data_IF_533097844440
#
_entry.id   IF_533097844440
#
_cell.length_a   1.000
_cell.length_b   1.000
_cell.length_c   1.000
_cell.angle_alpha   90.00
_cell.angle_beta   90.00
_cell.angle_gamma   90.00
#
_symmetry.space_group_name_H-M   'P 1'
#
loop_
_entity.id
_entity.type
_entity.pdbx_description
1 polymer ?
#
# COMPACT_ATOMS: atom_id res chain seq x y z
N UNK A 1 13.31 -40.57 -6.55
CA UNK A 1 13.43 -40.40 -4.79
C UNK A 1 14.46 -39.36 -5.29
N UNK A 2 14.36 -38.35 -5.35
CA UNK A 2 15.35 -37.03 -4.61
C UNK A 2 14.60 -35.83 -4.14
N UNK A 3 14.53 -35.66 -3.19
CA UNK A 3 13.75 -34.04 -2.65
C UNK A 3 15.39 -33.08 -2.53
N UNK A 4 14.92 -31.98 -3.25
CA UNK A 4 15.52 -30.55 -2.65
C UNK A 4 14.41 -29.79 -2.06
N UNK A 5 14.88 -29.58 -0.93
CA UNK A 5 14.10 -28.55 0.05
C UNK A 5 15.02 -27.30 -0.23
N UNK A 6 14.58 -26.29 -1.14
CA UNK A 6 14.56 -25.35 -0.39
C UNK A 6 13.54 -24.28 -0.63
N UNK A 7 13.25 -23.72 0.99
CA UNK A 7 12.08 -23.41 1.82
C UNK A 7 11.61 -21.68 1.05
N UNK A 8 11.82 -21.47 -0.51
CA UNK A 8 10.90 -20.31 -0.71
C UNK A 8 9.96 -20.12 -0.95
N UNK A 9 9.17 -19.14 0.02
CA UNK A 9 7.97 -18.97 -0.67
C UNK A 9 7.62 -19.02 -2.12
N UNK A 10 7.11 -19.71 -2.73
CA UNK A 10 6.97 -19.97 -4.37
C UNK A 10 6.45 -18.74 -5.00
N UNK A 11 6.58 -17.23 -4.43
CA UNK A 11 6.23 -16.41 -5.10
C UNK A 11 7.34 -15.12 -5.56
N UNK A 12 8.61 -15.87 -4.51
CA UNK A 12 9.93 -15.22 -4.70
C UNK A 12 10.56 -15.62 -5.49
N UNK A 13 10.55 -16.94 -6.05
CA UNK A 13 11.42 -17.44 -6.68
C UNK A 13 11.47 -17.08 -8.01
N UNK A 14 10.41 -16.38 -8.71
CA UNK A 14 10.04 -15.45 -9.75
C UNK A 14 10.67 -14.36 -10.45
N UNK A 15 11.38 -13.32 -9.49
CA UNK A 15 12.01 -12.24 -9.35
C UNK A 15 13.98 -12.24 -9.69
N UNK A 16 14.04 -13.68 -9.54
CA UNK A 16 15.45 -13.74 -9.56
C UNK A 16 15.75 -13.62 -11.32
N UNK A 17 15.98 -12.47 -11.51
CA UNK A 17 16.68 -12.55 -12.81
C UNK A 17 16.11 -11.42 -13.84
N UNK A 18 16.99 -10.56 -14.09
CA UNK A 18 17.30 -9.15 -14.75
C UNK A 18 17.03 -8.20 -13.72
N UNK A 19 18.39 -6.95 -13.37
CA UNK A 19 18.32 -5.85 -14.26
C UNK A 19 19.48 -4.80 -13.54
N UNK A 20 20.35 -4.79 -14.35
CA UNK A 20 20.99 -3.35 -13.74
C UNK A 20 20.41 -2.04 -13.09
N UNK A 21 21.41 -1.63 -12.32
CA UNK A 21 21.42 -0.85 -11.18
C UNK A 21 20.31 0.58 -11.88
N UNK A 22 20.53 0.93 -13.37
CA UNK A 22 20.08 2.06 -13.48
C UNK A 22 18.38 2.07 -14.26
N UNK A 23 18.57 0.72 -14.75
CA UNK A 23 17.18 0.33 -15.65
C UNK A 23 16.06 0.07 -14.38
N UNK A 24 16.54 -0.34 -13.19
CA UNK A 24 15.48 -0.20 -11.96
C UNK A 24 14.05 0.82 -11.71
N UNK A 25 14.93 1.86 -11.46
CA UNK A 25 13.83 3.30 -11.33
C UNK A 25 13.06 3.62 -12.60
N UNK A 26 13.61 3.25 -13.85
CA UNK A 26 12.53 4.00 -14.90
C UNK A 26 10.97 2.64 -14.90
N UNK A 27 11.49 0.88 -14.70
CA UNK A 27 10.67 0.35 -14.74
C UNK A 27 10.09 0.33 -13.81
N UNK A 28 10.38 0.58 -12.48
CA UNK A 28 9.54 1.16 -11.30
C UNK A 28 8.44 2.27 -10.82
N UNK A 29 8.52 3.36 -11.71
CA UNK A 29 8.05 4.28 -11.83
C UNK A 29 7.06 4.18 -12.82
N UNK A 30 7.29 3.31 -14.28
CA UNK A 30 6.94 3.17 -14.69
C UNK A 30 5.82 2.04 -13.38
N UNK A 31 5.86 0.81 -13.46
CA UNK A 31 4.62 -0.26 -12.91
C UNK A 31 3.88 0.41 -11.74
N UNK A 32 4.18 1.86 -11.25
CA UNK A 32 3.65 1.99 -10.54
C UNK A 32 2.65 3.21 -10.82
N UNK A 33 3.06 3.63 -11.94
CA UNK A 33 2.51 5.28 -12.86
C UNK A 33 1.02 3.50 -13.26
N UNK A 34 1.33 2.31 -14.24
CA UNK A 34 0.53 1.95 -14.50
C UNK A 34 -0.57 1.46 -13.86
N UNK A 35 -0.02 0.49 -12.49
CA UNK A 35 -0.82 0.69 -11.12
C UNK A 35 -1.94 1.68 -10.95
N UNK A 36 -1.69 2.97 -10.81
CA UNK A 36 -2.29 3.96 -10.61
C UNK A 36 -3.42 4.51 -11.61
N UNK A 37 -2.84 4.10 -12.83
CA UNK A 37 -3.99 4.25 -13.75
C UNK A 37 -5.57 3.47 -13.98
N UNK A 38 -4.55 2.03 -13.46
CA UNK A 38 -5.70 1.21 -13.30
C UNK A 38 -6.88 1.09 -12.30
N UNK A 39 -6.13 1.76 -10.82
CA UNK A 39 -6.79 1.51 -9.91
C UNK A 39 -8.22 2.67 -9.84
N UNK A 40 -8.18 3.81 -10.78
CA UNK A 40 -8.64 4.75 -10.93
C UNK A 40 -9.25 5.73 -9.38
N UNK A 41 -8.42 5.56 -8.72
CA UNK A 41 -8.74 6.60 -7.73
C UNK A 41 -9.12 7.45 -7.46
N UNK A 42 -9.24 8.12 -9.35
CA UNK A 42 -8.98 9.69 -9.05
C UNK A 42 -7.45 10.51 -8.88
N UNK A 43 -6.44 10.20 -8.00
CA UNK A 43 -5.22 10.38 -7.93
C UNK A 43 -4.03 10.05 -8.69
N UNK A 44 -4.40 9.69 -9.77
CA UNK A 44 -3.24 9.79 -10.68
C UNK A 44 -3.21 10.63 -11.92
N UNK A 45 -2.56 11.70 -12.21
CA UNK A 45 -2.76 13.01 -12.84
C UNK A 45 -1.91 12.31 -14.02
N UNK A 46 -0.55 12.24 -13.93
CA UNK A 46 0.16 11.68 -15.10
C UNK A 46 1.28 11.30 -15.08
N UNK A 47 2.46 10.94 -15.85
CA UNK A 47 3.66 10.35 -15.56
C UNK A 47 4.41 10.92 -16.72
N UNK A 48 5.55 11.32 -16.45
CA UNK A 48 7.12 11.77 -17.00
C UNK A 48 8.26 11.71 -16.99
N UNK A 49 8.82 12.46 -16.95
CA UNK A 49 10.64 12.55 -16.50
C UNK A 49 10.69 14.18 -16.09
N UNK A 50 11.69 14.52 -15.40
CA UNK A 50 12.29 15.77 -14.97
C UNK A 50 14.02 15.82 -14.75
N UNK A 51 14.08 16.20 -15.42
CA UNK A 51 15.97 16.57 -15.49
C UNK A 51 16.39 17.38 -14.26
N UNK A 52 17.20 16.86 -13.17
CA UNK A 52 17.47 17.38 -11.90
C UNK A 52 18.84 18.32 -12.40
N UNK A 53 18.95 19.09 -12.20
CA UNK A 53 19.94 20.51 -11.94
C UNK A 53 20.22 20.48 -10.33
N UNK A 54 21.15 20.51 -10.09
CA UNK A 54 22.28 21.01 -11.74
C UNK A 54 23.17 19.35 -12.25
N UNK A 55 22.67 18.13 -11.64
CA UNK A 55 23.41 17.10 -12.21
C UNK A 55 23.11 16.89 -13.44
N UNK A 56 24.02 17.14 -14.67
CA UNK A 56 24.09 17.51 -16.17
C UNK A 56 23.43 15.99 -16.34
N UNK A 57 22.49 15.74 -17.08
CA UNK A 57 21.92 14.64 -18.06
C UNK A 57 21.69 13.30 -16.83
N UNK A 58 21.14 13.68 -15.67
CA UNK A 58 20.27 12.37 -15.08
C UNK A 58 18.27 12.85 -15.25
N UNK A 59 17.84 12.07 -15.92
CA UNK A 59 16.56 11.93 -16.16
C UNK A 59 15.79 11.10 -15.44
N UNK A 60 15.22 11.64 -14.60
CA UNK A 60 14.31 10.78 -13.43
C UNK A 60 13.18 10.57 -13.62
N UNK A 61 12.10 9.78 -13.67
CA UNK A 61 11.18 9.33 -13.63
C UNK A 61 10.20 9.88 -12.86
N UNK A 62 9.00 10.90 -12.58
CA UNK A 62 7.98 11.67 -12.37
C UNK A 62 6.77 11.68 -12.23
N UNK A 63 6.01 10.65 -11.23
CA UNK A 63 4.52 10.34 -11.00
C UNK A 63 4.06 11.73 -11.03
N UNK A 64 3.09 12.15 -11.51
CA UNK A 64 2.13 13.74 -10.66
C UNK A 64 1.00 12.83 -10.07
N UNK A 65 0.51 12.94 -9.07
CA UNK A 65 -0.62 12.33 -8.61
C UNK A 65 -1.44 13.87 -7.62
N UNK A 66 -2.80 13.68 -7.75
CA UNK A 66 -3.67 14.34 -6.67
C UNK A 66 -3.14 13.99 -5.35
N UNK A 67 -3.22 15.38 -4.89
CA UNK A 67 -3.43 15.09 -3.19
C UNK A 67 -3.76 14.43 -2.77
N UNK A 68 -3.50 13.10 -1.76
CA UNK A 68 -4.52 12.02 -1.23
C UNK A 68 -5.07 12.35 -0.03
N UNK A 69 -5.88 13.06 0.09
CA UNK A 69 -6.65 13.18 1.67
C UNK A 69 -6.61 11.94 2.73
N UNK A 70 -6.65 12.60 3.85
CA UNK A 70 -6.16 11.51 5.14
C UNK A 70 -5.18 11.48 5.64
N UNK A 71 -5.21 11.04 7.02
CA UNK A 71 -4.10 11.23 8.01
C UNK A 71 -3.24 9.94 7.84
N UNK A 72 -1.64 9.66 8.40
CA UNK A 72 -1.51 8.68 8.86
C UNK A 72 -2.25 8.33 10.82
N UNK A 73 -2.96 7.10 10.63
CA UNK A 73 -3.67 6.47 11.66
C UNK A 73 -3.09 6.83 12.98
N UNK A 74 -1.79 6.30 12.99
CA UNK A 74 -0.76 6.67 14.06
C UNK A 74 -0.48 7.77 14.65
N UNK A 75 -0.46 8.65 13.23
CA UNK A 75 0.01 10.18 13.43
C UNK A 75 -1.44 11.23 13.62
N UNK A 76 -2.54 11.23 13.48
CA UNK A 76 -3.95 11.24 13.53
C UNK A 76 -4.07 12.03 14.99
N UNK A 77 -4.83 12.96 15.29
CA UNK A 77 -4.95 13.76 16.02
C UNK A 77 -6.01 12.84 17.27
N UNK A 78 -6.83 12.07 16.46
CA UNK A 78 -7.99 10.59 17.16
C UNK A 78 -7.18 10.03 17.82
N UNK A 79 -5.95 8.94 16.84
CA UNK A 79 -5.39 8.42 17.57
C UNK A 79 -4.42 8.62 19.27
N UNK A 80 -3.46 10.00 18.49
CA UNK A 80 -2.61 10.14 19.81
C UNK A 80 -3.26 10.71 21.37
N UNK A 81 -4.74 11.50 20.48
CA UNK A 81 -5.51 11.88 22.14
C UNK A 81 -6.65 10.69 22.34
N UNK A 82 -6.72 9.43 22.07
CA UNK A 82 -7.57 8.45 22.40
C UNK A 82 -7.15 7.72 24.13
N UNK A 83 -7.77 7.11 24.61
CA UNK A 83 -7.41 6.52 25.56
C UNK A 83 -6.86 5.04 24.70
N UNK A 84 -6.27 4.18 25.02
CA UNK A 84 -5.69 2.76 25.28
C UNK A 84 -7.02 2.01 24.61
N UNK A 85 -8.20 1.79 25.11
CA UNK A 85 -9.43 1.40 24.56
C UNK A 85 -10.02 2.12 23.56
N UNK A 86 -9.88 2.91 22.94
CA UNK A 86 -10.38 3.66 22.00
C UNK A 86 -9.12 3.63 20.97
N UNK A 87 -7.81 3.58 21.08
CA UNK A 87 -6.69 3.41 20.22
C UNK A 87 -7.00 1.70 19.67
N UNK A 88 -6.99 0.76 20.75
CA UNK A 88 -7.31 -0.83 20.14
C UNK A 88 -8.30 -0.82 19.62
N UNK A 89 -10.00 -0.57 19.52
CA UNK A 89 -10.74 -0.20 18.74
C UNK A 89 -10.48 0.61 17.49
N UNK A 90 -9.59 1.49 17.34
CA UNK A 90 -9.34 2.63 16.09
C UNK A 90 -8.66 1.63 15.28
N UNK A 91 -7.41 0.54 15.91
CA UNK A 91 -6.61 -0.23 14.89
C UNK A 91 -7.16 -1.32 14.57
N UNK A 92 -8.53 -2.25 15.13
CA UNK A 92 -9.75 -3.00 14.86
C UNK A 92 -10.12 -2.16 13.61
N UNK A 93 -11.09 -1.32 13.84
CA UNK A 93 -11.39 -0.75 12.74
C UNK A 93 -10.75 -0.01 11.30
N UNK A 94 -9.35 0.09 11.85
CA UNK A 94 -8.55 0.32 10.77
C UNK A 94 -8.09 -1.02 9.50
N UNK A 95 -8.08 -2.20 10.64
CA UNK A 95 -7.73 -3.14 9.60
C UNK A 95 -8.40 -4.03 9.14
N UNK A 96 -10.10 -3.81 9.65
CA UNK A 96 -11.50 -3.97 8.94
C UNK A 96 -11.57 -3.49 7.83
N UNK A 97 -11.66 -2.12 7.39
CA UNK A 97 -11.34 -1.32 6.79
C UNK A 97 -10.04 -1.52 5.78
N UNK A 98 -8.73 -1.52 5.70
CA UNK A 98 -8.28 -1.88 5.12
C UNK A 98 -8.53 -3.27 4.49
N UNK A 99 -8.49 -4.36 4.93
CA UNK A 99 -8.91 -5.91 4.57
C UNK A 99 -10.24 -5.23 3.68
N UNK A 100 -11.49 -4.92 3.96
CA UNK A 100 -12.57 -4.68 2.92
C UNK A 100 -11.71 -3.80 1.77
N UNK A 101 -11.13 -2.76 1.53
CA UNK A 101 -9.99 -2.26 0.60
C UNK A 101 -9.31 -3.16 0.11
N UNK A 102 -8.42 -4.00 0.41
CA UNK A 102 -7.75 -4.72 -0.26
C UNK A 102 -8.59 -6.10 -1.11
N UNK A 103 -9.46 -6.77 -0.46
CA UNK A 103 -9.96 -7.41 -0.78
C UNK A 103 -11.17 -7.30 -2.06
N UNK A 104 -11.45 -5.33 -2.08
CA UNK A 104 -12.21 -5.01 -3.42
C UNK A 104 -11.17 -4.61 -4.21
N UNK A 105 -10.03 -4.35 -4.00
CA UNK A 105 -9.17 -4.15 -5.09
C UNK A 105 -8.56 -5.47 -6.12
N UNK A 106 -8.77 -6.54 -4.87
CA UNK A 106 -8.19 -7.62 -5.75
C UNK A 106 -8.88 -7.95 -6.41
N UNK A 107 -10.74 -8.02 -6.10
CA UNK A 107 -11.87 -8.49 -6.27
C UNK A 107 -12.28 -7.21 -8.28
N UNK A 108 -12.39 -6.23 -7.91
CA UNK A 108 -13.09 -5.54 -9.07
C UNK A 108 -11.79 -4.75 -9.77
N UNK A 109 -10.54 -4.52 -9.39
CA UNK A 109 -9.33 -4.16 -9.84
C UNK A 109 -8.54 -5.16 -10.52
N UNK A 110 -8.30 -6.34 -10.33
CA UNK A 110 -7.45 -7.43 -10.00
C UNK A 110 -6.04 -6.72 -9.84
N UNK A 111 -6.31 -6.07 -8.83
CA UNK A 111 -4.91 -5.71 -8.33
C UNK A 111 -4.81 -6.42 -6.63
N UNK A 112 -3.59 -6.65 -6.36
CA UNK A 112 -3.05 -6.93 -4.73
C UNK A 112 -1.98 -5.98 -4.58
N UNK A 113 -2.31 -5.22 -3.49
CA UNK A 113 -1.27 -4.45 -2.80
C UNK A 113 -1.03 -5.36 -1.33
N UNK A 114 0.34 -5.20 -0.99
CA UNK A 114 0.68 -6.47 0.04
C UNK A 114 1.71 -5.37 1.08
N UNK A 115 1.91 -3.95 1.01
CA UNK A 115 2.76 -3.22 2.23
C UNK A 115 1.74 -2.19 2.88
N UNK A 116 1.29 -2.74 3.78
CA UNK A 116 0.34 -1.57 4.17
C UNK A 116 0.93 -1.18 5.69
N UNK A 117 1.97 -0.53 6.01
CA UNK A 117 2.64 0.18 7.12
C UNK A 117 1.82 1.65 6.81
N UNK A 118 1.55 2.09 8.22
CA UNK A 118 0.89 3.61 8.77
C UNK A 118 1.18 4.07 7.74
N UNK A 119 2.34 4.29 7.01
CA UNK A 119 2.51 5.44 6.00
C UNK A 119 1.79 5.28 4.88
N UNK A 120 1.66 4.03 4.41
CA UNK A 120 1.41 3.89 2.99
C UNK A 120 0.14 3.74 2.81
N UNK A 121 -0.97 3.88 4.39
CA UNK A 121 -2.77 3.84 3.94
C UNK A 121 -3.12 4.92 5.13
N UNK A 122 -3.83 5.92 4.37
CA UNK A 122 -4.37 7.37 4.78
C UNK A 122 -5.55 6.66 5.36
N UNK A 123 -5.95 7.60 6.31
CA UNK A 123 -7.61 7.57 7.10
C UNK A 123 -8.49 8.30 6.59
N UNK A 124 -9.13 8.36 6.51
CA UNK A 124 -10.11 9.35 6.68
C UNK A 124 -11.45 9.04 7.83
N UNK A 125 -11.43 10.27 8.79
CA UNK A 125 -11.91 10.04 9.78
C UNK A 125 -13.07 11.04 10.15
N UNK A 126 -14.66 10.52 10.80
CA UNK A 126 -15.87 10.84 10.75
C UNK A 126 -15.13 12.50 12.11
N UNK A 127 -14.99 13.04 11.78
CA UNK A 127 -14.64 14.12 12.87
C UNK A 127 -16.22 14.66 12.92
N UNK A 128 -16.79 14.10 13.67
CA UNK A 128 -17.95 14.63 14.81
C UNK A 128 -16.68 15.35 15.70
N UNK A 129 -17.02 17.55 15.21
CA UNK A 129 -16.31 18.11 15.51
C UNK A 129 -17.61 18.66 16.95
N UNK A 130 -16.35 18.48 18.39
CA UNK A 130 -16.88 18.21 19.69
C UNK A 130 -17.47 16.79 19.91
N UNK A 131 -16.77 16.11 20.84
CA UNK A 131 -16.88 15.38 21.68
C UNK A 131 -17.64 13.62 21.36
N UNK A 132 -17.04 13.49 19.90
CA UNK A 132 -17.47 12.37 19.82
C UNK A 132 -16.54 11.35 19.12
N UNK A 133 -16.68 10.27 19.62
CA UNK A 133 -15.86 8.83 19.31
C UNK A 133 -14.95 9.04 17.98
N UNK A 134 -13.95 9.39 18.18
CA UNK A 134 -13.25 9.00 16.33
C UNK A 134 -13.78 7.61 15.80
N UNK A 135 -14.16 8.00 14.42
CA UNK A 135 -14.58 6.45 13.54
C UNK A 135 -13.63 7.20 12.20
N UNK A 136 -13.29 5.83 12.00
CA UNK A 136 -12.67 5.23 10.92
C UNK A 136 -13.77 5.08 9.59
N UNK A 137 -14.22 6.15 8.22
CA UNK A 137 -15.43 5.78 7.46
C UNK A 137 -14.77 5.29 6.50
N UNK A 138 -13.12 5.69 5.88
CA UNK A 138 -12.57 4.92 4.87
C UNK A 138 -11.05 4.59 4.94
N UNK A 139 -10.39 3.64 4.23
CA UNK A 139 -8.35 3.67 4.22
C UNK A 139 -8.55 4.09 2.49
N UNK A 140 -7.13 4.61 2.73
CA UNK A 140 -6.91 4.70 0.82
C UNK A 140 -5.48 4.30 0.92
N UNK A 141 -4.95 3.29 0.04
CA UNK A 141 -3.67 2.61 0.03
C UNK A 141 -3.13 3.87 -0.48
N UNK A 142 -1.51 4.11 -0.47
CA UNK A 142 -0.60 5.01 -0.83
C UNK A 142 0.67 4.03 -1.25
N UNK A 143 1.58 4.67 -2.16
CA UNK A 143 2.72 3.98 -2.61
C UNK A 143 2.23 2.85 -3.00
N UNK A 144 2.09 2.95 -4.71
CA UNK A 144 1.90 2.12 -5.75
C UNK A 144 3.15 0.93 -6.17
N UNK A 145 4.31 1.29 -5.71
CA UNK A 145 5.74 1.12 -5.84
C UNK A 145 5.74 -0.04 -5.92
N UNK A 146 6.58 -0.85 -7.10
CA UNK A 146 7.07 -2.22 -7.00
C UNK A 146 7.79 -2.57 -6.16
N UNK A 147 7.72 -3.58 -5.33
CA UNK A 147 7.35 -4.47 -5.09
C UNK A 147 5.93 -5.05 -4.52
N UNK A 148 5.55 -4.12 -4.38
CA UNK A 148 3.80 -3.66 -3.22
C UNK A 148 3.22 -4.27 -4.06
N UNK A 149 2.96 -4.58 -5.50
CA UNK A 149 1.59 -4.08 -6.70
C UNK A 149 1.47 -5.50 -7.48
N UNK A 150 0.59 -6.75 -6.98
CA UNK A 150 0.62 -7.50 -8.08
C UNK A 150 -0.99 -7.66 -8.78
N UNK A 151 -1.07 -8.35 -10.29
CA UNK A 151 -1.92 -8.41 -10.43
C UNK A 151 -2.53 -9.93 -10.41
N UNK A 152 -3.99 -10.04 -9.96
CA UNK A 152 -4.58 -11.46 -9.70
C UNK A 152 -5.93 -11.63 -10.74
N UNK A 153 -5.64 -12.92 -11.31
CA UNK A 153 -6.91 -13.21 -12.16
C UNK A 153 -8.13 -12.85 -11.88
N UNK A 154 -8.44 -12.25 -12.85
CA UNK A 154 -10.40 -12.27 -12.58
C UNK A 154 -10.84 -13.79 -12.13
N UNK A 155 -11.81 -13.09 -11.34
CA UNK A 155 -12.73 -14.10 -10.60
C UNK A 155 -11.84 -15.02 -9.90
N UNK A 156 -10.84 -14.78 -9.55
CA UNK A 156 -10.14 -15.81 -8.59
C UNK A 156 -10.79 -15.83 -7.41
N UNK A 157 -11.05 -16.94 -6.86
CA UNK A 157 -11.55 -17.62 -5.83
C UNK A 157 -9.72 -16.83 -4.62
N UNK A 158 -10.02 -16.70 -3.39
CA UNK A 158 -8.86 -16.20 -2.70
C UNK A 158 -10.03 -16.84 -1.18
N UNK A 159 -9.60 -18.51 -0.92
CA UNK A 159 -9.66 -19.36 0.22
C UNK A 159 -8.92 -18.83 0.93
N UNK A 160 -9.03 -18.47 2.60
CA UNK A 160 -7.74 -18.01 3.32
C UNK A 160 -7.04 -16.25 2.91
N UNK A 161 -8.49 -15.74 2.16
CA UNK A 161 -7.83 -14.27 2.36
C UNK A 161 -7.37 -13.82 3.66
N UNK A 162 -8.98 -14.16 4.68
CA UNK A 162 -8.27 -13.60 5.70
C UNK A 162 -7.06 -14.16 6.37
N UNK A 163 -6.67 -15.19 6.94
CA UNK A 163 -5.59 -15.18 6.76
C UNK A 163 -4.26 -15.25 6.20
N UNK A 164 -4.46 -14.97 5.09
CA UNK A 164 -3.25 -14.15 4.22
C UNK A 164 -3.26 -12.67 4.52
N UNK A 165 -4.02 -12.20 4.70
CA UNK A 165 -4.01 -10.69 4.95
C UNK A 165 -3.77 -10.91 6.45
N UNK A 166 -4.11 -11.12 7.43
CA UNK A 166 -3.80 -11.17 9.34
C UNK A 166 -2.09 -11.68 8.95
N UNK A 167 -1.49 -12.49 8.54
CA UNK A 167 -0.44 -12.66 8.58
C UNK A 167 0.90 -11.45 7.73
N UNK A 168 0.27 -10.62 7.19
CA UNK A 168 0.61 -9.98 6.36
C UNK A 168 0.49 -8.21 7.53
N UNK A 169 -0.45 -8.26 7.48
CA UNK A 169 -0.78 -6.98 8.82
C UNK A 169 0.13 -6.65 9.37
N UNK A 170 0.59 -5.57 9.45
CA UNK A 170 1.74 -4.78 10.23
C UNK A 170 1.37 -3.10 10.24
N UNK A 171 0.49 -3.03 11.19
CA UNK A 171 0.23 -1.33 11.46
C UNK A 171 2.01 -0.58 12.23
N UNK A 172 2.84 -1.50 12.73
CA UNK A 172 3.89 -0.44 12.43
C UNK A 172 5.43 -0.77 12.05
N UNK A 173 5.53 0.09 11.77
CA UNK A 173 7.78 0.07 11.33
C UNK A 173 8.03 -0.97 11.92
N UNK A 174 8.70 -1.97 11.33
CA UNK A 174 9.74 -2.74 12.12
C UNK A 174 11.27 -2.01 12.65
N UNK A 175 11.19 -1.00 11.82
CA UNK A 175 12.66 -0.06 12.02
C UNK A 175 12.46 0.91 12.91
N UNK A 176 10.92 1.02 13.57
CA UNK A 176 11.22 2.21 14.76
C UNK A 176 10.51 1.07 16.26
N UNK A 177 11.57 0.46 16.78
CA UNK A 177 11.14 0.12 17.87
C UNK A 177 11.93 1.22 18.60
N UNK A 178 10.92 1.53 19.74
CA UNK A 178 11.24 2.57 20.58
C UNK A 178 12.35 2.22 21.99
#
# INVERSE_FOLDING_TARGET
MAYTTDGGDGITGMAKGYIKNEAIDLWTAYSEAEALKQIQTGQYADFGTMSTWPVNNHILPVILMKPVQGEDILQSNCYKKAKEDEKQRLRKSFKDELRKTVLLLAKNQQILHVNWTSNNVRVHTAAKWGIGKCKIESVTIVNWSYPNVFHVKPNQNMPNFDQWFDKRFKLSRPDIQA
#
